data_IF_355411126262
#
_entry.id   IF_355411126262
#
_cell.length_a   1.000
_cell.length_b   1.000
_cell.length_c   1.000
_cell.angle_alpha   90.00
_cell.angle_beta   90.00
_cell.angle_gamma   90.00
#
_symmetry.space_group_name_H-M   'P 1'
#
loop_
_entity.id
_entity.type
_entity.pdbx_description
1 polymer ?
#
# COMPACT_ATOMS: atom_id res chain seq x y z
N UNK A 1 -23.59 47.04 -9.67
CA UNK A 1 -22.95 46.23 -10.27
C UNK A 1 -23.34 44.65 -9.18
N UNK A 2 -23.19 44.86 -7.88
CA UNK A 2 -23.89 44.19 -6.96
C UNK A 2 -25.50 43.71 -7.01
N UNK A 3 -26.31 44.30 -7.33
CA UNK A 3 -27.60 44.11 -7.22
C UNK A 3 -28.11 43.33 -8.21
N UNK A 4 -27.50 43.56 -9.42
CA UNK A 4 -27.76 42.93 -11.17
C UNK A 4 -27.38 41.18 -10.95
N UNK A 5 -26.28 41.58 -10.10
CA UNK A 5 -25.63 39.91 -10.02
C UNK A 5 -26.54 39.22 -8.93
N UNK A 6 -26.98 40.04 -8.03
CA UNK A 6 -27.93 39.32 -7.00
C UNK A 6 -29.17 39.48 -7.79
N UNK A 7 -29.92 39.64 -8.33
CA UNK A 7 -31.40 39.80 -9.43
C UNK A 7 -31.31 38.29 -10.33
N UNK A 8 -29.75 38.28 -10.97
CA UNK A 8 -29.41 37.11 -11.89
C UNK A 8 -28.73 35.74 -11.41
N UNK A 9 -28.76 36.21 -9.76
CA UNK A 9 -28.10 34.82 -9.11
C UNK A 9 -28.17 33.35 -9.19
N UNK A 10 -29.65 32.95 -9.52
CA UNK A 10 -30.23 31.76 -9.71
C UNK A 10 -29.53 31.22 -11.67
N UNK A 11 -29.36 32.25 -12.23
CA UNK A 11 -29.45 31.73 -13.58
C UNK A 11 -27.58 31.60 -13.69
N UNK A 12 -26.94 32.72 -13.24
CA UNK A 12 -25.63 32.22 -12.84
C UNK A 12 -25.01 30.95 -12.70
N UNK A 13 -25.69 30.89 -11.22
CA UNK A 13 -25.67 29.29 -10.30
C UNK A 13 -25.92 28.35 -11.50
N UNK A 14 -27.19 28.05 -12.26
CA UNK A 14 -27.33 27.04 -13.03
C UNK A 14 -26.16 27.75 -14.49
N UNK A 15 -26.38 28.45 -15.13
CA UNK A 15 -24.75 28.50 -15.99
C UNK A 15 -23.26 27.84 -15.47
N UNK A 16 -23.20 28.09 -14.37
CA UNK A 16 -21.83 28.02 -13.72
C UNK A 16 -21.78 26.31 -13.49
N UNK A 17 -23.17 25.63 -13.28
CA UNK A 17 -22.63 24.38 -12.52
C UNK A 17 -22.52 23.59 -14.22
N UNK A 18 -23.89 23.67 -15.17
CA UNK A 18 -23.62 23.64 -16.27
C UNK A 18 -22.26 23.33 -16.80
N UNK A 19 -21.64 24.70 -17.02
CA UNK A 19 -19.98 24.71 -17.06
C UNK A 19 -19.60 23.72 -16.40
N UNK A 20 -19.56 23.42 -15.17
CA UNK A 20 -18.69 22.66 -14.45
C UNK A 20 -18.84 21.40 -15.05
N UNK A 21 -20.24 20.63 -14.93
CA UNK A 21 -20.54 19.41 -15.86
C UNK A 21 -19.73 19.30 -17.04
N UNK A 22 -19.55 20.13 -18.33
CA UNK A 22 -19.38 20.08 -19.34
C UNK A 22 -17.51 20.50 -19.02
N UNK A 23 -17.00 20.93 -18.26
CA UNK A 23 -15.41 20.70 -17.77
C UNK A 23 -14.89 19.82 -17.18
N UNK A 24 -15.97 18.83 -16.46
CA UNK A 24 -15.88 17.83 -16.01
C UNK A 24 -15.38 16.44 -17.20
N UNK A 25 -16.78 16.34 -17.83
CA UNK A 25 -16.89 15.73 -19.02
C UNK A 25 -15.36 16.34 -20.09
N UNK A 26 -15.25 17.15 -20.38
CA UNK A 26 -13.95 17.45 -21.20
C UNK A 26 -12.50 17.26 -20.08
N UNK A 27 -12.29 16.81 -19.34
CA UNK A 27 -11.14 16.49 -18.09
C UNK A 27 -10.94 14.56 -18.97
N UNK A 28 -12.17 13.59 -18.97
CA UNK A 28 -11.87 12.59 -19.68
C UNK A 28 -11.76 12.60 -20.55
N UNK A 29 -11.00 13.42 -21.63
CA UNK A 29 -10.36 13.15 -23.05
C UNK A 29 -8.71 13.04 -23.00
N UNK A 30 -8.47 12.29 -23.58
CA UNK A 30 -6.87 12.40 -24.02
C UNK A 30 -6.12 13.38 -24.10
N UNK A 31 -6.84 14.35 -24.62
CA UNK A 31 -6.00 15.61 -24.55
C UNK A 31 -5.65 16.65 -23.86
N UNK A 32 -6.60 16.81 -22.91
CA UNK A 32 -6.44 17.12 -21.14
C UNK A 32 -6.06 16.38 -20.62
N UNK A 33 -5.45 15.16 -20.93
CA UNK A 33 -5.16 13.73 -19.59
C UNK A 33 -3.63 13.95 -19.95
N UNK A 34 -3.06 14.56 -19.16
CA UNK A 34 -1.33 14.55 -19.19
C UNK A 34 -0.97 13.02 -18.84
N UNK A 35 -0.55 12.65 -19.61
CA UNK A 35 -0.18 11.22 -18.89
C UNK A 35 0.89 10.85 -17.97
N UNK A 36 0.89 9.78 -17.11
CA UNK A 36 1.72 9.62 -16.33
C UNK A 36 2.93 10.52 -16.15
N UNK A 37 2.83 11.50 -15.03
CA UNK A 37 3.98 12.39 -14.74
C UNK A 37 4.59 12.14 -13.38
N UNK A 38 5.89 12.44 -13.76
CA UNK A 38 6.87 12.64 -11.76
C UNK A 38 7.15 13.91 -11.40
N UNK A 39 6.37 14.43 -10.88
CA UNK A 39 6.87 15.32 -10.01
C UNK A 39 8.15 15.42 -9.60
N UNK A 40 8.32 14.39 -9.09
CA UNK A 40 10.09 14.17 -8.48
C UNK A 40 10.77 13.28 -8.88
N UNK A 41 11.74 13.50 -9.86
CA UNK A 41 12.83 13.35 -10.71
C UNK A 41 13.87 11.97 -9.44
N UNK A 42 13.78 12.15 -8.58
CA UNK A 42 14.34 11.07 -7.63
C UNK A 42 13.43 9.86 -7.74
N UNK A 43 12.52 9.70 -8.29
CA UNK A 43 11.70 8.73 -8.08
C UNK A 43 11.51 7.58 -9.82
N UNK A 44 12.78 7.96 -10.55
CA UNK A 44 12.68 7.72 -11.70
C UNK A 44 13.64 6.25 -11.66
N UNK A 45 12.68 4.86 -11.90
CA UNK A 45 13.09 4.04 -11.38
C UNK A 45 14.29 3.35 -12.34
N UNK A 46 14.79 4.27 -13.26
CA UNK A 46 16.13 3.57 -13.66
C UNK A 46 17.21 3.10 -13.55
N UNK A 47 17.58 3.70 -12.32
CA UNK A 47 18.82 3.53 -11.30
C UNK A 47 18.82 2.55 -11.10
N UNK A 48 18.17 1.75 -10.50
CA UNK A 48 17.58 0.24 -9.80
C UNK A 48 18.19 -0.81 -10.22
N UNK A 49 19.19 -1.57 -10.14
CA UNK A 49 19.69 -3.08 -10.44
C UNK A 49 19.06 -3.55 -9.20
N UNK A 50 17.92 -5.15 -9.66
CA UNK A 50 16.91 -5.95 -8.80
C UNK A 50 17.92 -7.45 -8.93
N UNK A 51 17.92 -7.66 -7.36
CA UNK A 51 18.56 -8.72 -7.23
C UNK A 51 18.01 -10.10 -6.89
N UNK A 52 16.49 -9.78 -6.59
CA UNK A 52 15.16 -10.78 -5.73
C UNK A 52 15.43 -11.70 -6.71
N UNK A 53 15.66 -13.16 -6.20
CA UNK A 53 15.72 -14.52 -7.10
C UNK A 53 15.02 -15.14 -6.44
N UNK A 54 14.64 -15.55 -5.12
CA UNK A 54 14.84 -16.64 -3.75
C UNK A 54 14.09 -17.19 -4.66
N UNK A 55 13.76 -18.68 -5.45
CA UNK A 55 12.77 -19.19 -6.19
C UNK A 55 12.44 -20.72 -4.69
N UNK A 56 13.35 -20.70 -4.82
CA UNK A 56 13.16 -22.53 -4.41
C UNK A 56 13.07 -22.16 -2.77
N UNK A 57 13.37 -21.08 -2.39
CA UNK A 57 13.38 -20.77 -0.92
C UNK A 57 11.96 -19.90 -0.35
N UNK A 58 11.94 -19.41 -1.29
CA UNK A 58 10.33 -19.00 -1.13
C UNK A 58 8.72 -19.78 -0.89
N UNK A 59 8.88 -20.57 -1.94
CA UNK A 59 8.15 -22.13 -2.31
C UNK A 59 8.22 -22.40 -1.43
N UNK A 60 9.13 -22.95 -0.17
CA UNK A 60 9.57 -23.92 0.62
C UNK A 60 8.79 -23.36 1.66
N UNK A 61 9.31 -21.83 1.82
CA UNK A 61 8.64 -21.23 3.10
C UNK A 61 7.21 -20.56 3.01
N UNK A 62 6.91 -20.45 2.10
CA UNK A 62 5.26 -21.10 2.00
C UNK A 62 4.22 -22.04 2.59
N UNK A 63 5.31 -23.38 1.44
CA UNK A 63 4.42 -24.64 2.37
C UNK A 63 5.44 -24.51 3.88
N UNK A 64 5.89 -24.27 4.44
CA UNK A 64 6.18 -24.17 5.55
C UNK A 64 4.94 -23.82 6.31
N UNK A 65 4.67 -22.33 6.22
CA UNK A 65 3.59 -21.55 6.86
C UNK A 65 2.54 -22.14 6.52
N UNK A 66 2.14 -22.70 5.01
CA UNK A 66 0.62 -22.80 5.21
C UNK A 66 0.52 -24.10 6.11
N UNK A 67 1.32 -25.01 6.07
CA UNK A 67 1.45 -26.37 7.12
C UNK A 67 1.19 -25.95 8.62
N UNK A 68 1.88 -24.72 9.20
CA UNK A 68 1.83 -24.39 10.58
C UNK A 68 -0.10 -23.50 10.31
N UNK A 69 -0.12 -22.98 9.94
CA UNK A 69 -1.45 -22.16 9.86
C UNK A 69 -2.35 -23.05 9.85
N UNK A 70 -2.21 -24.19 8.71
CA UNK A 70 -3.23 -25.16 8.65
C UNK A 70 -3.75 -25.90 10.39
N UNK A 71 -2.84 -25.85 10.97
CA UNK A 71 -2.63 -26.63 12.07
C UNK A 71 -3.00 -25.92 13.07
N UNK A 72 -3.26 -24.33 13.10
CA UNK A 72 -3.64 -23.25 14.38
C UNK A 72 -5.34 -23.16 13.96
N UNK A 73 -5.63 -22.59 14.76
CA UNK A 73 -7.31 -22.30 15.04
C UNK A 73 -7.42 -21.25 14.01
N UNK A 74 -8.53 -21.01 13.29
CA UNK A 74 -8.98 -20.51 12.09
C UNK A 74 -8.71 -18.90 12.16
N UNK A 75 -8.49 -18.04 13.46
CA UNK A 75 -8.43 -17.05 13.73
C UNK A 75 -6.65 -16.74 14.61
N UNK A 76 -6.29 -17.57 14.80
CA UNK A 76 -4.81 -17.34 15.72
C UNK A 76 -3.95 -16.83 14.73
N UNK A 77 -3.09 -16.02 14.81
CA UNK A 77 -1.89 -15.64 13.98
C UNK A 77 -0.80 -16.46 14.69
N UNK A 78 -0.07 -16.81 13.83
CA UNK A 78 0.85 -17.88 14.01
C UNK A 78 2.50 -17.10 14.51
N UNK A 79 2.62 -15.83 15.67
CA UNK A 79 3.45 -15.16 15.96
C UNK A 79 4.59 -15.64 16.37
N UNK A 80 4.61 -17.08 17.11
CA UNK A 80 6.06 -17.46 17.30
C UNK A 80 6.84 -17.33 16.29
N UNK A 81 6.19 -18.35 14.87
CA UNK A 81 6.68 -18.47 13.74
C UNK A 81 7.51 -17.41 13.17
N UNK A 82 6.80 -16.36 12.79
CA UNK A 82 7.16 -15.05 11.99
C UNK A 82 7.83 -14.21 12.83
N UNK A 83 7.63 -14.21 14.39
CA UNK A 83 8.91 -13.51 15.23
C UNK A 83 10.20 -14.43 14.94
N UNK A 84 10.28 -15.76 15.26
CA UNK A 84 11.40 -16.37 14.89
C UNK A 84 12.03 -16.52 13.64
N UNK A 85 11.31 -16.52 12.20
CA UNK A 85 11.96 -15.93 10.97
C UNK A 85 11.91 -14.85 11.28
N UNK A 86 11.80 -14.04 11.77
CA UNK A 86 12.34 -12.27 11.18
C UNK A 86 13.71 -12.19 12.63
N UNK A 87 13.76 -12.77 13.74
CA UNK A 87 14.92 -12.94 14.82
C UNK A 87 16.46 -13.29 14.30
N UNK A 88 15.55 -14.77 13.70
CA UNK A 88 17.00 -15.40 12.76
C UNK A 88 17.63 -14.80 11.59
N UNK A 89 16.74 -13.66 11.03
CA UNK A 89 17.51 -13.04 10.02
C UNK A 89 18.30 -11.92 10.45
N UNK A 90 18.03 -11.77 12.51
CA UNK A 90 19.32 -10.52 12.83
C UNK A 90 18.24 -9.34 12.82
N UNK A 91 16.96 -9.26 12.65
CA UNK A 91 16.56 -7.68 13.00
C UNK A 91 16.11 -7.67 14.37
N UNK A 92 15.44 -6.78 14.92
CA UNK A 92 14.81 -6.37 16.04
C UNK A 92 13.44 -6.72 15.97
N UNK A 93 12.44 -7.69 16.68
CA UNK A 93 11.20 -7.89 16.63
C UNK A 93 10.90 -8.25 17.79
N UNK A 94 9.50 -7.36 17.64
CA UNK A 94 8.70 -7.01 18.65
C UNK A 94 7.09 -7.64 18.38
N UNK A 95 6.33 -7.38 20.13
CA UNK A 95 4.89 -7.75 19.75
C UNK A 95 4.28 -6.44 20.27
N UNK A 96 3.21 -6.14 19.55
CA UNK A 96 2.39 -4.98 20.49
C UNK A 96 0.77 -5.52 20.63
N UNK A 97 0.52 -6.08 21.98
CA UNK A 97 -0.89 -6.17 22.00
C UNK A 97 -1.75 -4.95 22.15
N UNK A 98 -3.20 -5.02 21.61
CA UNK A 98 -4.35 -4.19 21.93
C UNK A 98 -5.40 -5.13 22.38
N UNK A 99 -6.43 -4.16 23.19
CA UNK A 99 -7.41 -4.68 23.31
C UNK A 99 -8.65 -3.22 22.85
N UNK A 100 -9.58 -4.17 22.16
CA UNK A 100 -10.42 -3.24 21.48
C UNK A 100 -11.83 -3.66 22.69
N UNK A 101 -12.43 -2.40 22.89
CA UNK A 101 -13.72 -2.32 23.99
C UNK A 101 -14.42 -1.96 22.78
N UNK A 102 -15.99 -2.70 22.63
CA UNK A 102 -17.23 -2.69 21.89
C UNK A 102 -18.10 -1.34 22.61
N UNK A 103 -18.38 -0.84 21.24
CA UNK A 103 -19.50 0.60 22.28
C UNK A 103 -20.52 0.14 22.18
N UNK A 104 -20.99 -0.96 22.04
CA UNK A 104 -22.52 -0.84 22.75
C UNK A 104 -22.43 -2.39 23.21
N UNK A 105 -21.76 -3.12 23.88
CA UNK A 105 -21.73 -4.31 24.93
C UNK A 105 -20.36 -3.63 25.79
N UNK A 106 -19.97 -2.92 26.52
CA UNK A 106 -19.22 -2.32 27.55
C UNK A 106 -18.75 -3.41 28.29
N UNK A 107 -18.87 -4.56 28.18
CA UNK A 107 -18.47 -6.05 29.02
C UNK A 107 -17.72 -7.13 28.13
N UNK A 108 -17.73 -6.73 26.75
CA UNK A 108 -17.37 -7.52 25.82
C UNK A 108 -15.67 -6.74 24.99
N UNK A 109 -15.03 -7.46 25.43
CA UNK A 109 -13.47 -6.57 24.99
C UNK A 109 -12.74 -7.78 24.23
N UNK A 110 -12.57 -7.78 23.27
CA UNK A 110 -11.58 -8.42 22.07
C UNK A 110 -10.16 -8.16 22.25
N UNK A 111 -8.77 -9.21 22.49
CA UNK A 111 -7.88 -8.89 22.57
C UNK A 111 -7.28 -9.10 21.16
N UNK A 112 -6.07 -8.41 20.94
CA UNK A 112 -5.41 -8.38 19.68
C UNK A 112 -3.73 -8.24 19.63
N UNK A 113 -3.10 -8.88 18.65
CA UNK A 113 -1.69 -8.85 19.00
C UNK A 113 -1.23 -8.57 17.37
N UNK A 114 -0.66 -7.12 17.22
CA UNK A 114 0.27 -6.89 15.95
C UNK A 114 1.88 -7.59 16.14
N UNK A 115 2.47 -8.12 15.05
CA UNK A 115 4.67 -8.20 15.08
C UNK A 115 4.37 -7.61 14.32
N UNK A 116 6.15 -7.13 14.71
CA UNK A 116 6.53 -6.40 13.77
C UNK A 116 7.71 -5.76 13.89
N UNK A 117 8.68 -6.19 12.79
CA UNK A 117 10.40 -6.34 12.80
C UNK A 117 10.94 -5.21 12.38
N UNK A 118 11.93 -4.69 12.80
CA UNK A 118 12.67 -3.37 12.30
C UNK A 118 14.20 -3.99 12.02
N UNK A 119 14.73 -3.77 10.60
CA UNK A 119 15.88 -3.74 10.25
C UNK A 119 16.74 -2.39 10.11
N UNK A 120 17.39 -2.26 11.09
CA UNK A 120 17.83 -0.83 10.93
C UNK A 120 19.23 -1.02 10.35
N UNK A 121 19.29 0.79 9.54
CA UNK A 121 20.17 1.32 8.74
C UNK A 121 20.93 1.34 9.36
N UNK A 122 21.92 0.12 8.56
CA UNK A 122 23.93 0.20 9.23
C UNK A 122 24.79 1.43 9.14
N UNK A 123 24.40 2.70 9.01
CA UNK A 123 24.80 3.84 8.92
C UNK A 123 23.99 5.15 9.15
N UNK A 124 22.57 5.20 9.75
CA UNK A 124 22.35 6.37 10.25
C UNK A 124 21.59 6.15 11.57
N UNK A 125 21.00 7.34 12.05
CA UNK A 125 20.49 7.26 13.35
C UNK A 125 19.45 7.13 13.71
N UNK A 126 18.87 5.99 12.84
CA UNK A 126 17.46 5.60 12.72
C UNK A 126 16.19 6.87 12.76
N UNK A 127 16.72 7.77 11.88
CA UNK A 127 15.76 8.78 11.92
C UNK A 127 14.44 8.96 11.25
N UNK A 128 14.58 7.72 10.13
CA UNK A 128 13.26 7.49 9.04
C UNK A 128 13.69 6.11 8.57
N UNK A 129 12.41 6.09 8.53
CA UNK A 129 11.45 4.77 8.30
C UNK A 129 11.28 4.35 7.09
N UNK A 130 10.58 3.15 6.68
CA UNK A 130 9.64 2.51 5.44
C UNK A 130 8.82 1.62 6.35
N UNK A 131 7.77 1.77 5.99
CA UNK A 131 7.02 0.59 6.13
C UNK A 131 6.17 -0.92 5.23
N UNK A 132 7.05 -1.52 5.21
CA UNK A 132 6.35 -2.94 4.47
C UNK A 132 5.49 -3.50 5.35
N UNK A 133 4.10 -3.29 5.38
CA UNK A 133 2.94 -3.89 6.01
C UNK A 133 2.00 -5.06 5.22
N UNK A 134 1.45 -5.85 6.17
CA UNK A 134 0.51 -6.57 5.35
C UNK A 134 -1.01 -7.31 6.94
N UNK A 135 -1.87 -7.07 6.55
CA UNK A 135 -3.00 -7.56 7.41
C UNK A 135 -2.91 -9.01 7.35
N UNK A 136 -2.82 -9.78 8.41
CA UNK A 136 -3.11 -11.20 8.47
C UNK A 136 -4.15 -11.52 8.05
N UNK A 137 -4.45 -12.77 7.04
CA UNK A 137 -5.58 -13.06 6.90
C UNK A 137 -5.07 -14.88 6.82
N UNK A 138 -6.35 -15.89 7.81
CA UNK A 138 -5.84 -17.51 7.46
C UNK A 138 -6.78 -17.73 6.42
N UNK A 139 -6.45 -19.24 6.11
CA UNK A 139 -7.03 -20.01 4.97
C UNK A 139 -8.47 -19.90 4.66
N UNK A 140 -9.41 -19.60 5.69
CA UNK A 140 -10.43 -19.57 5.16
C UNK A 140 -10.96 -17.93 5.11
N UNK A 141 -10.18 -17.03 4.90
CA UNK A 141 -10.90 -15.50 4.94
C UNK A 141 -11.53 -15.47 3.75
N UNK A 142 -12.79 -14.23 3.89
CA UNK A 142 -13.54 -14.47 2.67
C UNK A 142 -12.58 -13.42 1.42
N UNK A 143 -11.30 -12.62 2.07
CA UNK A 143 -10.66 -11.70 0.94
C UNK A 143 -9.72 -12.32 0.79
N UNK A 144 -9.33 -13.52 1.02
CA UNK A 144 -8.10 -14.69 0.95
C UNK A 144 -7.30 -14.53 1.81
N UNK A 145 -6.09 -15.35 1.79
CA UNK A 145 -4.83 -15.58 2.77
C UNK A 145 -4.18 -14.96 2.62
N UNK A 146 -3.64 -14.19 3.28
CA UNK A 146 -2.07 -13.15 2.81
C UNK A 146 -1.16 -13.75 3.70
N UNK A 147 -1.16 -15.20 3.63
CA UNK A 147 0.34 -15.85 4.24
C UNK A 147 1.37 -15.92 3.10
N UNK A 148 0.93 -15.53 1.44
CA UNK A 148 2.05 -15.32 0.67
C UNK A 148 2.86 -13.99 0.51
N UNK A 149 1.86 -13.09 1.20
CA UNK A 149 2.12 -11.43 1.58
C UNK A 149 3.56 -11.73 2.56
N UNK A 150 3.13 -12.70 3.59
CA UNK A 150 4.20 -12.21 4.92
C UNK A 150 5.45 -13.19 4.75
N UNK A 151 5.30 -14.33 4.12
CA UNK A 151 6.52 -15.07 3.46
C UNK A 151 7.31 -14.23 2.24
N UNK A 152 6.54 -13.30 1.24
CA UNK A 152 7.65 -12.49 0.72
C UNK A 152 8.07 -11.51 1.47
N UNK A 153 7.70 -11.13 2.12
CA UNK A 153 7.73 -10.02 3.27
C UNK A 153 9.33 -10.61 4.19
N UNK A 154 9.31 -11.62 4.46
CA UNK A 154 10.32 -12.25 5.00
C UNK A 154 11.50 -12.44 4.22
N UNK A 155 11.08 -13.06 2.77
CA UNK A 155 12.11 -13.17 2.02
C UNK A 155 12.82 -12.27 1.50
N UNK A 156 12.01 -10.38 1.50
CA UNK A 156 12.56 -9.68 1.11
C UNK A 156 13.53 -8.81 2.32
N UNK A 157 13.02 -9.57 4.11
CA UNK A 157 13.73 -9.03 4.97
C UNK A 157 15.46 -9.47 4.42
N UNK A 158 15.11 -10.79 3.99
CA UNK A 158 16.65 -11.71 4.19
C UNK A 158 17.24 -11.15 3.51
N UNK A 159 16.70 -10.26 1.84
CA UNK A 159 17.50 -9.77 1.01
C UNK A 159 18.28 -8.43 0.80
N UNK A 160 17.34 -7.78 1.96
CA UNK A 160 17.76 -6.39 2.16
C UNK A 160 18.94 -6.54 3.54
N UNK A 161 18.62 -7.61 4.18
CA UNK A 161 19.67 -7.65 5.36
C UNK A 161 21.11 -8.07 4.80
N UNK A 162 21.06 -8.98 3.25
CA UNK A 162 22.64 -8.68 2.77
C UNK A 162 23.17 -7.32 2.55
N UNK A 163 22.31 -6.60 2.77
CA UNK A 163 22.51 -5.04 1.60
C UNK A 163 23.14 -4.07 3.09
N UNK A 164 24.16 -3.19 2.67
CA UNK A 164 24.42 -2.55 4.00
C UNK A 164 24.41 -0.79 3.15
N UNK A 165 23.33 -1.04 1.84
CA UNK A 165 23.71 0.30 1.61
C UNK A 165 22.32 1.23 2.08
N UNK A 166 21.47 0.72 2.76
CA UNK A 166 20.27 0.85 3.36
C UNK A 166 20.43 2.50 3.96
N UNK A 167 19.81 3.51 4.60
CA UNK A 167 19.82 4.73 4.38
C UNK A 167 18.64 4.95 5.83
N UNK A 168 17.71 4.24 5.97
CA UNK A 168 16.35 4.40 6.35
C UNK A 168 16.06 2.85 7.12
N UNK A 169 15.60 3.40 8.34
CA UNK A 169 15.02 2.00 8.55
C UNK A 169 13.88 0.98 7.73
N UNK A 170 13.49 0.07 8.14
CA UNK A 170 12.89 -0.49 7.28
C UNK A 170 12.04 -1.72 8.41
N UNK A 171 10.60 -1.04 8.57
CA UNK A 171 9.78 -1.71 9.92
C UNK A 171 8.86 -2.61 8.57
N UNK A 172 8.77 -4.15 9.50
CA UNK A 172 8.03 -5.08 8.35
C UNK A 172 6.66 -5.34 9.39
N UNK A 173 5.47 -5.08 9.05
CA UNK A 173 4.27 -5.01 9.73
C UNK A 173 3.26 -6.36 9.57
N UNK A 174 3.03 -7.25 10.50
CA UNK A 174 2.29 -8.01 10.66
C UNK A 174 0.73 -7.84 11.27
N UNK A 175 -0.55 -6.95 10.69
CA UNK A 175 -1.69 -6.66 11.80
C UNK A 175 -2.20 -8.04 11.91
N UNK A 176 -3.04 -7.91 13.06
CA UNK A 176 -3.95 -8.96 13.08
C UNK A 176 -5.36 -7.98 13.43
N UNK A 177 -6.48 -8.76 12.97
CA UNK A 177 -7.77 -8.14 12.79
C UNK A 177 -8.01 -6.57 11.73
N UNK A 178 -6.63 -6.67 10.96
CA UNK A 178 -6.86 -5.73 9.45
C UNK A 178 -6.84 -3.87 9.64
N UNK A 179 -7.64 -3.68 9.58
CA UNK A 179 -7.81 -2.32 9.46
C UNK A 179 -7.37 -2.02 11.56
N UNK A 180 -8.04 -2.94 12.44
CA UNK A 180 -8.09 -2.56 13.75
C UNK A 180 -6.87 -2.55 14.30
N UNK A 181 -6.20 -3.69 13.77
CA UNK A 181 -4.43 -3.55 14.08
C UNK A 181 -3.93 -2.83 13.24
N UNK A 182 -3.75 -2.37 12.37
CA UNK A 182 -3.66 -1.28 11.77
C UNK A 182 -3.81 0.31 12.89
N UNK A 183 -4.80 0.11 13.07
CA UNK A 183 -4.96 2.00 13.87
C UNK A 183 -4.45 1.45 15.16
N UNK A 184 -4.68 0.26 16.18
CA UNK A 184 -3.60 0.08 17.30
C UNK A 184 -2.00 0.11 17.05
N UNK A 185 -2.17 -0.35 15.74
CA UNK A 185 -0.15 -0.22 15.72
C UNK A 185 -0.14 1.41 15.75
N UNK A 186 -0.48 2.19 14.58
CA UNK A 186 -0.54 3.63 14.41
C UNK A 186 -0.73 4.29 15.98
N UNK A 187 -1.21 4.27 16.77
CA UNK A 187 -1.76 4.96 17.91
C UNK A 187 -0.68 4.15 18.88
N UNK A 188 -0.05 3.35 18.77
CA UNK A 188 0.90 3.34 19.80
C UNK A 188 2.52 4.10 19.13
N UNK A 189 2.59 3.50 17.89
CA UNK A 189 3.71 4.48 17.33
C UNK A 189 3.93 5.86 17.45
N UNK A 190 2.61 6.38 17.40
CA UNK A 190 2.58 7.85 17.33
C UNK A 190 2.38 8.54 18.94
N UNK A 191 1.91 7.63 19.86
CA UNK A 191 1.79 7.74 20.91
C UNK A 191 0.47 9.24 21.17
N UNK A 192 -0.27 8.15 20.39
CA UNK A 192 -2.12 9.45 19.97
C UNK A 192 -3.08 8.35 20.23
N UNK A 193 -3.91 8.54 20.93
CA UNK A 193 -5.31 8.17 20.72
C UNK A 193 -6.41 8.30 19.61
N UNK A 194 -6.65 8.08 18.84
CA UNK A 194 -7.21 8.54 17.99
C UNK A 194 -9.12 7.97 17.69
N UNK A 195 -9.11 6.45 18.85
CA UNK A 195 -10.59 5.81 19.64
C UNK A 195 -10.31 5.62 20.51
N UNK A 196 -11.49 6.01 21.40
CA UNK A 196 -11.61 5.90 22.56
C UNK A 196 -11.66 3.97 22.92
N UNK A 197 -12.53 3.13 21.92
CA UNK A 197 -12.52 1.64 21.69
C UNK A 197 -11.35 0.85 21.59
N UNK A 198 -10.28 1.82 21.12
CA UNK A 198 -8.96 0.91 20.73
C UNK A 198 -7.45 1.65 21.56
N UNK A 199 -7.52 0.59 22.59
CA UNK A 199 -6.39 0.62 23.58
C UNK A 199 -5.23 -0.22 23.09
N UNK A 200 -4.22 0.32 23.01
CA UNK A 200 -2.88 -0.12 22.25
C UNK A 200 -1.78 0.07 23.57
N UNK A 201 -0.90 -0.91 23.55
CA UNK A 201 0.04 -1.10 24.56
C UNK A 201 1.31 -0.14 24.13
N UNK A 202 2.13 0.87 24.58
CA UNK A 202 3.53 1.15 24.21
C UNK A 202 4.48 0.63 23.36
N UNK A 203 4.62 0.96 22.12
CA UNK A 203 5.81 0.02 21.51
C UNK A 203 7.29 0.05 22.12
N UNK A 204 7.83 -0.89 22.32
CA UNK A 204 9.07 -1.53 23.01
C UNK A 204 9.96 -0.67 21.96
N UNK A 205 10.06 -1.00 21.07
CA UNK A 205 11.01 0.14 20.25
C UNK A 205 10.08 0.65 19.41
N UNK A 206 10.46 2.16 19.02
CA UNK A 206 9.92 2.61 17.27
C UNK A 206 11.19 2.93 16.70
N UNK A 207 11.28 3.62 15.49
CA UNK A 207 11.96 4.18 14.28
C UNK A 207 11.72 5.88 14.07
N UNK A 208 12.26 6.26 13.06
CA UNK A 208 12.14 7.53 12.96
C UNK A 208 10.72 7.87 11.81
N UNK A 209 10.97 8.73 11.73
CA UNK A 209 9.51 9.08 11.15
C UNK A 209 9.13 8.50 9.61
N UNK A 210 8.27 7.79 9.67
CA UNK A 210 7.48 7.38 8.73
C UNK A 210 7.35 7.80 7.12
N UNK A 211 8.06 7.70 6.51
CA UNK A 211 8.64 8.62 5.00
C UNK A 211 7.46 7.74 4.03
N UNK A 212 6.72 6.43 4.35
CA UNK A 212 6.34 5.53 3.00
C UNK A 212 5.73 4.75 3.44
N UNK A 213 4.68 3.96 3.13
CA UNK A 213 4.02 2.52 3.78
C UNK A 213 3.64 1.92 2.03
N UNK A 214 3.67 0.37 2.37
CA UNK A 214 3.27 -0.28 1.18
C UNK A 214 2.63 -1.08 1.49
N UNK A 215 1.40 -1.51 1.73
CA UNK A 215 0.26 -2.86 2.37
C UNK A 215 0.50 -4.12 1.17
N UNK A 216 0.63 -5.02 1.67
CA UNK A 216 0.71 -6.18 0.31
C UNK A 216 -0.95 -6.53 1.14
N UNK A 217 -1.27 -7.27 0.18
CA UNK A 217 -2.44 -8.13 -0.04
C UNK A 217 -2.62 -8.55 -1.12
N UNK A 218 -0.90 -9.87 -0.79
CA UNK A 218 -1.06 -10.80 -2.37
C UNK A 218 -1.48 -12.99 -1.43
N UNK A 219 -2.64 -13.23 -1.98
CA UNK A 219 -3.29 -14.67 -1.58
C UNK A 219 -2.70 -15.52 -2.30
N UNK A 220 -2.07 -15.56 -3.50
CA UNK A 220 -1.55 -16.77 -3.98
C UNK A 220 0.21 -16.72 -4.61
N UNK A 221 0.38 -17.69 -4.89
CA UNK A 221 2.09 -17.89 -5.39
C UNK A 221 2.15 -17.18 -7.09
N UNK A 222 0.88 -17.53 -7.63
CA UNK A 222 0.79 -16.99 -8.99
C UNK A 222 -0.55 -16.66 -8.22
N UNK A 223 -1.08 -15.01 -9.50
CA UNK A 223 -1.95 -14.62 -9.60
C UNK A 223 -1.66 -13.94 -11.13
N UNK A 224 -2.90 -13.00 -11.73
CA UNK A 224 -2.91 -12.85 -13.22
C UNK A 224 -2.79 -11.20 -12.96
N UNK A 225 -3.29 -11.06 -12.19
CA UNK A 225 -2.89 -9.02 -12.17
C UNK A 225 -2.66 -8.79 -10.58
N UNK A 226 -2.29 -7.41 -10.66
CA UNK A 226 -1.93 -6.43 -9.39
C UNK A 226 -3.14 -5.16 -9.53
N UNK A 227 -4.01 -5.24 -8.56
CA UNK A 227 -4.69 -4.17 -8.29
C UNK A 227 -4.26 -3.22 -7.07
N UNK A 228 -3.80 -2.19 -7.96
CA UNK A 228 -2.91 -0.97 -6.37
C UNK A 228 -4.85 0.14 -6.07
N UNK A 229 -4.40 -0.10 -5.08
CA UNK A 229 -5.58 0.47 -3.91
C UNK A 229 -4.88 2.06 -3.35
N UNK A 230 -5.71 3.32 -3.30
CA UNK A 230 -4.90 4.32 -2.71
C UNK A 230 -5.89 5.40 -2.06
N UNK A 231 -7.53 4.86 -2.09
CA UNK A 231 -8.35 5.57 -1.38
C UNK A 231 -8.36 5.62 0.19
N UNK A 232 -8.02 6.82 0.24
CA UNK A 232 -7.55 6.89 2.04
C UNK A 232 -9.21 7.69 2.86
N UNK A 233 -9.06 7.17 4.16
CA UNK A 233 -9.91 8.38 4.97
C UNK A 233 -10.10 9.47 4.26
N UNK A 234 -11.80 9.89 4.50
CA UNK A 234 -12.20 11.41 3.93
C UNK A 234 -11.79 11.71 2.59
N UNK A 235 -11.37 10.79 1.86
CA UNK A 235 -10.96 10.64 0.09
C UNK A 235 -9.19 11.11 0.60
N UNK A 236 -8.84 11.39 1.36
CA UNK A 236 -7.41 11.35 0.96
C UNK A 236 -6.80 10.29 -0.38
N UNK A 237 -5.60 11.30 -0.78
CA UNK A 237 -4.55 9.96 -1.50
C UNK A 237 -3.15 10.67 -1.56
N UNK A 238 -2.58 9.36 -1.78
CA UNK A 238 -1.34 9.50 -1.41
C UNK A 238 -0.41 10.47 -2.88
N UNK A 239 0.67 10.73 -2.74
CA UNK A 239 1.06 11.58 -3.77
C UNK A 239 1.07 10.57 -4.92
N UNK A 240 1.04 11.13 -6.07
CA UNK A 240 0.34 10.32 -7.25
C UNK A 240 1.81 10.12 -7.95
N UNK A 241 3.21 10.45 -7.46
CA UNK A 241 4.31 9.70 -7.91
C UNK A 241 4.49 8.16 -7.40
N UNK A 242 4.04 8.52 -6.42
CA UNK A 242 4.17 7.01 -5.56
C UNK A 242 3.23 6.00 -6.22
N UNK A 243 1.72 6.22 -7.14
CA UNK A 243 1.33 5.16 -7.35
C UNK A 243 1.63 5.04 -8.82
N UNK A 244 2.63 5.96 -9.75
CA UNK A 244 3.21 6.10 -11.02
C UNK A 244 4.24 5.14 -10.82
N UNK A 245 5.06 5.20 -9.60
CA UNK A 245 6.36 4.25 -9.51
C UNK A 245 6.05 3.37 -9.72
N UNK A 246 4.58 2.89 -8.65
CA UNK A 246 4.49 1.23 -8.53
C UNK A 246 3.93 1.14 -10.02
N UNK A 247 3.05 1.73 -10.79
CA UNK A 247 2.48 1.23 -11.80
C UNK A 247 3.90 0.89 -13.01
N UNK A 248 4.70 1.84 -12.82
CA UNK A 248 5.94 1.92 -13.93
C UNK A 248 6.93 0.60 -12.92
N UNK A 249 6.87 0.24 -12.34
CA UNK A 249 7.83 -0.86 -11.24
C UNK A 249 7.42 -1.92 -11.95
N UNK A 250 5.94 -2.36 -11.94
CA UNK A 250 5.00 -3.49 -12.65
C UNK A 250 5.28 -4.06 -13.60
N UNK A 251 5.04 -2.25 -14.64
CA UNK A 251 4.60 -2.91 -16.05
C UNK A 251 6.68 -2.85 -16.32
N UNK A 252 7.35 -2.68 -16.04
CA UNK A 252 9.09 -3.08 -15.89
C UNK A 252 9.57 -5.21 -15.82
N UNK A 253 8.44 -5.22 -14.78
CA UNK A 253 8.33 -6.98 -14.20
C UNK A 253 6.94 -7.59 -15.05
N UNK A 254 6.94 -6.65 -16.50
CA UNK A 254 5.98 -7.57 -17.06
C UNK A 254 4.34 -7.74 -16.21
N UNK A 255 4.04 -6.89 -15.23
CA UNK A 255 3.10 -7.43 -13.98
C UNK A 255 1.73 -6.43 -14.59
N UNK A 256 0.90 -7.27 -15.25
CA UNK A 256 -0.30 -6.31 -15.17
C UNK A 256 -0.96 -5.51 -14.45
N UNK A 257 -1.33 -4.49 -14.25
CA UNK A 257 -2.04 -3.40 -13.60
C UNK A 257 -3.44 -3.21 -13.71
N UNK A 258 -3.87 -3.22 -12.47
CA UNK A 258 -5.17 -2.40 -12.73
C UNK A 258 -5.84 -1.64 -11.57
N UNK A 259 -6.47 -0.94 -11.67
CA UNK A 259 -7.05 0.25 -10.84
C UNK A 259 -8.38 0.04 -10.56
N UNK A 260 -8.69 0.20 -9.28
CA UNK A 260 -10.67 -0.22 -9.01
C UNK A 260 -11.15 -1.34 -9.71
N UNK A 261 -9.93 -2.18 -10.48
CA UNK A 261 -10.62 -3.25 -11.64
C UNK A 261 -10.38 -3.31 -12.67
N UNK A 262 -10.07 -1.83 -12.78
CA UNK A 262 -10.24 -1.16 -14.28
C UNK A 262 -8.82 -1.49 -14.93
N UNK A 263 -8.60 -2.18 -15.96
CA UNK A 263 -7.13 -2.17 -16.74
C UNK A 263 -7.11 -1.35 -17.61
N UNK A 264 -5.97 -0.73 -17.54
CA UNK A 264 -5.46 0.64 -18.78
C UNK A 264 -5.57 -0.40 -20.22
N UNK A 265 -6.52 0.21 -20.66
CA UNK A 265 -6.95 -0.05 -22.18
C UNK A 265 -5.58 0.34 -22.98
N UNK A 266 -5.66 1.18 -23.14
CA UNK A 266 -4.48 1.77 -24.21
C UNK A 266 -3.71 2.73 -23.56
N UNK A 267 -1.97 2.10 -24.22
CA UNK A 267 -1.03 2.87 -23.71
C UNK A 267 -1.42 3.97 -25.00
N UNK A 268 -1.74 3.97 -26.02
CA UNK A 268 -2.12 5.28 -27.18
C UNK A 268 -3.09 6.29 -26.99
N UNK A 269 -2.49 7.31 -27.22
CA UNK A 269 -3.87 7.95 -27.08
C UNK A 269 -4.49 7.49 -28.40
N UNK A 270 -5.78 7.21 -27.89
CA UNK A 270 -6.52 7.07 -29.57
C UNK A 270 -8.12 8.16 -29.25
N UNK A 271 -8.19 9.22 -29.93
CA UNK A 271 -9.48 10.23 -29.59
C UNK A 271 -10.67 9.59 -29.91
N UNK A 272 -11.15 8.28 -29.79
CA UNK A 272 -12.38 7.31 -29.48
C UNK A 272 -12.98 7.55 -28.61
N UNK A 273 -14.46 7.50 -28.71
CA UNK A 273 -15.36 8.01 -27.84
C UNK A 273 -15.46 6.69 -26.90
N UNK A 274 -15.19 5.20 -27.09
CA UNK A 274 -14.98 4.76 -26.37
C UNK A 274 -13.74 5.04 -25.01
N UNK A 275 -12.44 5.05 -26.10
CA UNK A 275 -11.59 5.66 -24.70
C UNK A 275 -12.10 7.03 -23.67
N UNK A 276 -12.52 7.42 -24.36
CA UNK A 276 -13.29 9.15 -23.73
C UNK A 276 -14.85 8.31 -22.43
N UNK A 277 -15.49 7.14 -23.03
CA UNK A 277 -16.29 6.72 -21.97
C UNK A 277 -15.96 6.23 -21.03
N UNK A 278 -14.43 5.42 -21.22
CA UNK A 278 -13.81 4.45 -20.48
C UNK A 278 -13.10 5.10 -19.09
N UNK A 279 -12.66 6.39 -19.89
CA UNK A 279 -12.29 7.61 -18.47
C UNK A 279 -12.97 8.17 -18.04
N UNK A 280 -13.76 8.82 -18.52
CA UNK A 280 -15.14 9.18 -17.48
C UNK A 280 -15.84 8.57 -16.57
N UNK A 281 -15.82 7.03 -17.06
CA UNK A 281 -16.50 6.29 -16.12
C UNK A 281 -15.65 5.88 -15.19
N UNK A 282 -14.02 6.08 -15.02
CA UNK A 282 -12.69 5.80 -14.57
C UNK A 282 -12.41 6.72 -13.34
N UNK A 283 -12.81 8.27 -13.65
CA UNK A 283 -12.73 8.98 -12.86
C UNK A 283 -14.29 8.89 -11.86
N UNK A 284 -15.58 8.82 -12.55
CA UNK A 284 -16.66 9.11 -12.07
C UNK A 284 -16.20 8.04 -10.87
N UNK A 285 -15.80 6.52 -10.99
CA UNK A 285 -15.76 5.62 -9.80
C UNK A 285 -14.84 6.26 -8.95
N UNK A 286 -13.83 7.05 -9.53
CA UNK A 286 -12.89 7.49 -8.25
C UNK A 286 -13.72 8.60 -7.51
N UNK A 287 -14.43 9.59 -8.25
CA UNK A 287 -14.97 10.10 -7.24
C UNK A 287 -16.44 9.58 -6.41
N UNK A 288 -16.51 8.71 -6.90
CA UNK A 288 -17.96 8.51 -6.18
C UNK A 288 -16.87 7.28 -4.89
N UNK A 289 -16.26 6.54 -5.16
CA UNK A 289 -15.41 6.05 -4.10
C UNK A 289 -14.97 6.90 -2.98
N UNK A 290 -14.22 8.09 -3.18
CA UNK A 290 -13.63 8.98 -2.52
C UNK A 290 -14.56 8.94 -2.23
N UNK A 291 -16.07 10.03 -2.52
CA UNK A 291 -16.95 10.89 -1.91
C UNK A 291 -17.62 9.64 -0.63
N UNK A 292 -17.11 8.50 -0.43
CA UNK A 292 -17.57 7.52 0.64
C UNK A 292 -16.97 7.88 1.89
N UNK A 293 -15.82 8.17 2.00
CA UNK A 293 -14.55 8.70 2.65
C UNK A 293 -14.07 7.43 3.39
N UNK A 294 -14.64 6.19 3.02
CA UNK A 294 -13.83 4.85 3.46
C UNK A 294 -12.59 4.26 3.12
N UNK A 295 -11.73 4.13 3.46
CA UNK A 295 -10.54 3.48 3.14
C UNK A 295 -10.79 2.38 2.48
N UNK A 296 -10.32 1.88 1.26
CA UNK A 296 -10.24 0.80 0.26
C UNK A 296 -9.13 -0.19 0.62
N UNK A 297 -8.47 0.06 1.55
CA UNK A 297 -7.32 -1.03 2.40
C UNK A 297 -6.33 -0.61 3.77
N UNK A 298 -5.78 -0.78 4.54
CA UNK A 298 -4.71 -0.62 5.60
C UNK A 298 -4.15 0.67 5.39
N UNK A 299 -3.91 1.27 4.15
CA UNK A 299 -3.14 2.18 3.50
C UNK A 299 -3.55 3.44 4.52
N UNK A 300 -5.25 3.16 3.93
CA UNK A 300 -6.04 4.37 4.14
C UNK A 300 -5.73 5.08 5.53
N UNK A 301 -5.46 4.38 6.81
CA UNK A 301 -5.14 4.85 7.77
C UNK A 301 -4.08 5.45 8.25
N UNK A 302 -3.02 5.45 6.96
CA UNK A 302 -2.04 6.10 7.47
C UNK A 302 -1.69 7.69 6.67
N UNK A 303 -2.54 7.93 5.87
CA UNK A 303 -2.82 9.01 5.31
C UNK A 303 -3.38 10.00 6.28
N UNK A 304 -3.95 10.01 7.37
CA UNK A 304 -4.29 10.71 8.62
C UNK A 304 -2.62 10.82 9.42
N UNK A 305 -2.20 10.55 9.14
CA UNK A 305 -0.80 11.22 9.99
C UNK A 305 0.01 11.40 8.65
N UNK A 306 -0.38 12.40 7.41
CA UNK A 306 0.31 12.65 6.35
C UNK A 306 1.45 11.74 5.97
N UNK A 307 1.30 10.69 5.93
CA UNK A 307 2.16 9.54 5.48
C UNK A 307 1.71 8.86 4.31
N UNK A 308 2.57 9.10 3.54
CA UNK A 308 2.10 8.09 1.88
C UNK A 308 2.21 7.24 2.06
N UNK A 309 0.90 6.44 1.68
CA UNK A 309 0.64 5.22 1.76
C UNK A 309 -0.07 4.19 0.32
N UNK A 310 0.00 3.14 0.10
CA UNK A 310 -0.97 2.01 -1.13
C UNK A 310 -0.79 1.03 -0.50
N UNK A 311 -1.81 0.24 -1.21
CA UNK A 311 -2.01 -0.99 -1.38
C UNK A 311 -1.84 -1.94 -2.43
N UNK A 312 -1.00 -2.95 -2.61
CA UNK A 312 -0.88 -3.59 -3.51
C UNK A 312 -1.66 -5.29 -3.31
N UNK A 313 -3.00 -4.97 -4.25
CA UNK A 313 -3.38 -5.86 -3.83
C UNK A 313 -3.52 -7.27 -5.04
N UNK A 314 -3.04 -8.90 -4.97
CA UNK A 314 -2.91 -9.57 -6.15
C UNK A 314 -4.40 -10.02 -6.28
N UNK A 315 -4.30 -10.40 -7.78
CA UNK A 315 -6.15 -10.62 -8.17
C UNK A 315 -6.03 -11.87 -8.81
N UNK A 316 -6.53 -13.15 -8.91
CA UNK A 316 -6.26 -14.30 -9.55
C UNK A 316 -8.09 -14.56 -10.23
N UNK A 317 -7.58 -14.52 -11.99
CA UNK A 317 -9.07 -15.11 -12.36
C UNK A 317 -8.34 -16.23 -12.76
N UNK A 318 -9.25 -17.12 -12.24
CA UNK A 318 -9.28 -18.70 -12.71
C UNK A 318 -10.01 -18.58 -14.15
N UNK A 319 -10.88 -17.76 -14.46
CA UNK A 319 -11.53 -18.38 -16.24
C UNK A 319 -10.41 -17.62 -17.22
N UNK A 320 -9.53 -16.61 -16.68
CA UNK A 320 -9.07 -16.13 -17.73
C UNK A 320 -7.46 -16.65 -17.93
N UNK A 321 -7.03 -17.58 -19.18
CA UNK A 321 -5.80 -18.12 -19.52
C UNK A 321 -4.69 -17.46 -19.98
N UNK A 322 -4.69 -16.21 -19.01
CA UNK A 322 -3.42 -15.03 -18.56
C UNK A 322 -2.39 -15.60 -17.87
N UNK A 323 -0.91 -15.43 -18.57
CA UNK A 323 0.29 -15.65 -18.38
C UNK A 323 0.38 -15.58 -16.60
N UNK A 324 0.55 -16.50 -15.97
CA UNK A 324 0.52 -16.20 -14.11
C UNK A 324 1.77 -15.43 -13.74
N UNK A 325 1.54 -14.63 -13.24
CA UNK A 325 2.72 -13.49 -12.72
C UNK A 325 3.00 -14.40 -11.25
N UNK A 326 4.31 -14.08 -11.37
CA UNK A 326 5.16 -14.82 -10.18
C UNK A 326 5.32 -13.80 -8.96
N UNK A 327 5.47 -15.01 -7.61
CA UNK A 327 5.59 -13.87 -6.26
C UNK A 327 6.77 -12.96 -6.66
N UNK A 328 7.69 -14.03 -7.21
CA UNK A 328 8.97 -13.26 -6.93
C UNK A 328 9.11 -11.97 -7.84
N UNK A 329 8.33 -11.66 -9.48
CA UNK A 329 8.07 -10.97 -10.15
C UNK A 329 7.43 -9.46 -9.01
N UNK A 330 6.88 -9.75 -8.05
CA UNK A 330 6.32 -9.19 -6.66
C UNK A 330 7.44 -8.41 -6.47
N UNK A 331 8.36 -9.45 -5.73
CA UNK A 331 9.20 -9.01 -4.63
C UNK A 331 10.54 -8.07 -5.41
N UNK A 332 10.21 -8.11 -7.21
CA UNK A 332 11.27 -6.93 -7.52
C UNK A 332 11.18 -5.80 -7.41
N UNK A 333 9.20 -6.00 -7.67
CA UNK A 333 8.88 -4.64 -7.78
C UNK A 333 9.08 -3.96 -6.12
N UNK A 334 8.95 -4.74 -5.24
CA UNK A 334 9.42 -4.39 -4.20
C UNK A 334 10.39 -3.65 -3.49
N UNK A 335 10.94 -4.84 -3.99
CA UNK A 335 12.78 -4.30 -4.05
C UNK A 335 13.22 -3.11 -4.60
N UNK A 336 12.54 -2.80 -5.63
CA UNK A 336 12.89 -1.68 -6.27
C UNK A 336 12.33 -0.50 -5.64
N UNK A 337 10.83 -0.28 -5.01
CA UNK A 337 9.79 0.23 -4.70
C UNK A 337 11.31 0.97 -3.24
N UNK A 338 11.00 -0.19 -2.38
CA UNK A 338 12.13 0.17 -1.13
C UNK A 338 13.72 0.75 -1.42
N UNK A 339 13.88 0.18 -2.84
CA UNK A 339 15.19 1.30 -3.08
C UNK A 339 14.63 2.77 -3.52
N UNK A 340 13.84 3.14 -4.35
CA UNK A 340 13.26 4.09 -4.88
C UNK A 340 13.08 4.83 -3.88
N UNK A 341 12.60 4.80 -2.72
CA UNK A 341 11.49 5.61 -1.72
C UNK A 341 13.23 5.82 -0.46
N UNK A 342 14.36 5.02 -0.59
CA UNK A 342 15.17 5.29 -0.20
C UNK A 342 16.39 6.18 -0.66
N UNK A 343 16.37 6.64 -1.60
CA UNK A 343 17.10 7.21 -2.11
C UNK A 343 17.26 8.69 -1.00
N UNK A 344 17.93 9.64 -0.70
CA UNK A 344 18.03 10.87 0.20
C UNK A 344 18.39 11.42 -1.38
N UNK A 345 16.80 12.25 -0.72
CA UNK A 345 16.70 13.61 -1.98
C UNK A 345 18.16 14.77 -2.29
N UNK A 346 18.77 14.77 -1.36
CA UNK A 346 19.68 15.28 -0.96
C UNK A 346 21.24 14.77 -1.97
N UNK A 347 21.39 13.55 -2.63
CA UNK A 347 21.99 13.13 -3.67
C UNK A 347 21.82 13.67 -4.92
N UNK A 348 20.96 14.39 -5.50
CA UNK A 348 20.46 15.47 -6.88
C UNK A 348 21.57 16.85 -6.72
N UNK A 349 22.26 16.84 -5.23
CA UNK A 349 22.39 18.49 -4.74
C UNK A 349 24.12 18.52 -4.53
N UNK A 350 24.88 17.87 -5.59
CA UNK A 350 26.31 17.66 -5.77
C UNK A 350 26.89 18.51 -7.52
N UNK A 351 26.85 19.93 -7.52
CA UNK A 351 27.40 20.19 -8.03
C UNK A 351 28.79 19.77 -8.44
N UNK A 352 29.00 19.16 -8.95
CA UNK A 352 30.84 18.78 -9.21
C UNK A 352 30.85 20.44 -9.85
N UNK A 353 32.35 21.14 -9.53
CA UNK A 353 32.14 22.61 -10.29
C UNK A 353 33.11 21.62 -11.22
#
# INVERSE_FOLDING_TARGET
MCTILIQHSNKLIILSFVCGIVWFAVLASDVFNNKTYFSENALLPGLVVREFNPRAALSRLLDAMNKEVSALSLKALPSAMILEQFRQLGLDVYENNFTVNYPLDALSYFKGSNLYAVLRAPKVASTEAIVISTPYRGYKSKDGSTIPSIALMIELARVFRRHAYWSKDIIFLVTQHGNIGFQAWLDAYFGVLTSDYIMSEKLHSTSGLIQGVINLEITDYYFSHVDIKIEGLHGQLPNLDLFNLVVELCNREEIPVSFQSRFNKYPLKTQTWESWWHNLNTMGHMVLFQATGLPSGGHGLFHRFGIQALTIKSVTDKRSGRESVSLIQMGRVLEGLSKVTHIPIYSFYVPTY
#
